data_IF_902128438093
#
_entry.id   IF_902128438093
#
_cell.length_a   1.000
_cell.length_b   1.000
_cell.length_c   1.000
_cell.angle_alpha   90.00
_cell.angle_beta   90.00
_cell.angle_gamma   90.00
#
_symmetry.space_group_name_H-M   'P 1'
#
loop_
_entity.id
_entity.type
_entity.pdbx_description
1 polymer ?
#
# COMPACT_ATOMS: atom_id res chain seq x y z
N UNK A 1 -2.65 -6.31 19.93
CA UNK A 1 -1.84 -6.24 19.05
C UNK A 1 -2.28 -4.82 18.12
N UNK A 2 -0.95 -3.87 18.85
CA UNK A 2 -1.65 -2.45 18.03
C UNK A 2 -0.88 -2.71 17.00
N UNK A 3 -1.82 -2.56 15.74
CA UNK A 3 -0.94 -2.59 14.33
C UNK A 3 -0.78 -1.13 13.98
N UNK A 4 -0.01 -0.14 14.12
CA UNK A 4 0.19 1.16 13.61
C UNK A 4 1.07 0.53 12.18
N UNK A 5 0.29 0.59 11.34
CA UNK A 5 0.41 0.38 9.71
C UNK A 5 1.34 1.53 9.34
N UNK A 6 2.04 2.40 9.85
CA UNK A 6 3.20 3.21 10.11
C UNK A 6 4.43 2.55 9.26
N UNK A 7 5.54 2.38 8.67
CA UNK A 7 6.91 2.44 7.91
C UNK A 7 7.45 1.60 8.87
N UNK A 8 7.34 1.71 10.32
CA UNK A 8 7.59 1.18 11.26
C UNK A 8 7.57 -0.39 11.72
N UNK A 9 6.30 -0.84 11.26
CA UNK A 9 5.90 -2.59 11.25
C UNK A 9 6.64 -2.98 10.02
N UNK A 10 6.23 -2.21 8.99
CA UNK A 10 7.24 -2.95 7.48
C UNK A 10 8.21 -3.04 7.66
N UNK A 11 9.07 -1.89 8.47
CA UNK A 11 10.08 -1.99 8.79
C UNK A 11 10.39 -3.35 9.66
N UNK A 12 9.48 -3.60 10.74
CA UNK A 12 9.78 -4.37 11.82
C UNK A 12 9.46 -5.58 10.92
N UNK A 13 8.73 -5.85 10.63
CA UNK A 13 8.73 -7.28 9.67
C UNK A 13 9.54 -7.74 8.88
N UNK A 14 10.38 -6.96 8.08
CA UNK A 14 11.70 -6.77 7.25
C UNK A 14 12.64 -7.22 7.73
N UNK A 15 12.97 -6.22 9.36
CA UNK A 15 13.65 -6.65 9.93
C UNK A 15 13.74 -7.91 10.92
N UNK A 16 12.96 -8.04 11.21
CA UNK A 16 12.68 -9.48 11.75
C UNK A 16 13.08 -11.12 11.02
N UNK A 17 13.03 -10.77 9.46
CA UNK A 17 12.90 -11.78 8.30
C UNK A 17 14.70 -11.48 7.67
N UNK A 18 15.36 -10.11 8.07
CA UNK A 18 16.30 -10.30 7.09
C UNK A 18 17.81 -10.66 6.86
N UNK A 19 17.87 -11.92 7.86
CA UNK A 19 18.97 -13.40 7.54
C UNK A 19 18.53 -13.52 5.99
N UNK A 20 17.15 -13.85 5.71
CA UNK A 20 16.85 -14.27 4.25
C UNK A 20 16.56 -13.26 2.93
N UNK A 21 16.72 -12.01 3.75
CA UNK A 21 16.46 -10.77 2.20
C UNK A 21 17.61 -10.02 1.90
N UNK A 22 18.95 -11.03 2.20
CA UNK A 22 20.30 -10.85 1.46
C UNK A 22 21.28 -9.83 2.48
N UNK A 23 22.19 -9.73 1.75
CA UNK A 23 23.43 -8.74 2.67
C UNK A 23 22.88 -7.46 2.12
N UNK A 24 22.67 -7.17 0.74
CA UNK A 24 22.12 -6.02 1.03
C UNK A 24 21.01 -4.97 1.96
N UNK A 25 20.75 -5.74 2.84
CA UNK A 25 19.69 -5.39 3.87
C UNK A 25 20.51 -4.97 4.87
N UNK A 26 21.83 -5.88 5.36
CA UNK A 26 22.74 -6.11 6.26
C UNK A 26 23.19 -4.76 6.76
N UNK A 27 23.68 -4.14 5.62
CA UNK A 27 24.99 -3.05 5.28
C UNK A 27 24.05 -1.16 5.42
N UNK A 28 22.78 -1.38 5.63
CA UNK A 28 22.24 0.05 5.41
C UNK A 28 21.53 0.16 6.92
N UNK A 29 21.79 1.13 7.48
CA UNK A 29 20.79 1.55 8.74
C UNK A 29 19.00 2.09 8.26
N UNK A 30 19.35 2.19 7.17
CA UNK A 30 17.81 2.30 6.43
C UNK A 30 17.06 1.11 5.46
N UNK A 31 15.74 0.93 5.88
CA UNK A 31 15.30 -0.39 5.02
C UNK A 31 14.90 -0.01 3.76
N UNK A 32 15.49 0.14 2.45
CA UNK A 32 15.51 0.35 0.91
C UNK A 32 14.70 0.06 0.47
N UNK A 33 13.89 -0.87 0.91
CA UNK A 33 12.36 -1.09 0.45
C UNK A 33 10.99 0.11 0.59
N UNK A 34 11.20 1.15 1.41
CA UNK A 34 10.33 1.75 1.94
C UNK A 34 10.94 3.29 1.56
N UNK A 35 9.53 4.51 1.11
CA UNK A 35 9.77 5.69 0.71
C UNK A 35 10.59 6.46 1.35
N UNK A 36 11.57 7.41 1.36
CA UNK A 36 11.77 8.18 1.84
C UNK A 36 11.12 8.96 3.11
N UNK A 37 11.34 8.99 3.92
CA UNK A 37 10.03 10.08 5.11
C UNK A 37 10.62 11.22 5.66
N UNK A 38 9.95 12.29 5.20
CA UNK A 38 10.64 13.21 5.49
C UNK A 38 9.93 14.25 6.97
N UNK A 39 8.65 13.24 7.64
CA UNK A 39 8.09 14.08 8.21
C UNK A 39 7.35 13.44 8.84
N UNK A 40 6.54 13.26 10.58
CA UNK A 40 5.58 12.65 11.12
C UNK A 40 5.13 14.03 12.20
N UNK A 41 3.78 13.78 11.83
CA UNK A 41 2.69 14.91 12.60
C UNK A 41 1.85 14.50 13.09
N UNK A 42 1.19 15.49 14.29
CA UNK A 42 -0.37 14.95 15.36
C UNK A 42 -1.01 15.75 14.70
N UNK A 43 -0.60 16.82 14.07
CA UNK A 43 -1.58 18.10 13.48
C UNK A 43 -1.50 18.59 12.17
N UNK A 44 -2.31 18.76 11.67
CA UNK A 44 -1.90 19.46 10.31
C UNK A 44 -1.23 20.78 10.33
N UNK A 45 -1.06 21.69 11.41
CA UNK A 45 -0.60 23.24 11.49
C UNK A 45 0.71 22.69 12.05
N UNK A 46 1.48 21.66 12.51
CA UNK A 46 2.74 21.30 12.97
C UNK A 46 3.98 21.60 11.33
N UNK A 47 2.68 21.00 10.42
CA UNK A 47 4.03 20.55 9.24
C UNK A 47 4.63 22.05 9.26
N UNK A 48 6.03 22.12 9.29
CA UNK A 48 7.14 23.05 8.62
C UNK A 48 7.27 22.62 6.77
N UNK A 49 6.66 23.08 6.47
CA UNK A 49 7.15 22.93 4.77
C UNK A 49 8.66 23.32 4.47
N UNK A 50 8.97 24.39 5.46
CA UNK A 50 10.16 25.21 4.58
C UNK A 50 11.62 23.85 4.57
N UNK A 51 11.33 23.11 5.48
CA UNK A 51 12.23 21.61 5.48
C UNK A 51 12.01 20.41 4.04
N UNK A 52 10.53 20.78 3.81
CA UNK A 52 10.39 19.78 2.41
C UNK A 52 11.09 19.45 0.97
N UNK A 53 11.25 19.18 0.83
CA UNK A 53 11.86 18.95 -0.74
C UNK A 53 10.64 19.85 -1.61
N UNK A 54 10.94 19.63 -2.90
CA UNK A 54 9.86 20.54 -3.49
C UNK A 54 8.65 19.53 -3.96
N UNK A 55 9.01 18.38 -3.86
CA UNK A 55 7.87 17.51 -4.22
C UNK A 55 7.56 16.27 -3.54
N UNK A 56 6.68 16.22 -2.52
CA UNK A 56 6.60 15.21 -1.87
C UNK A 56 4.54 14.74 -1.66
N UNK A 57 4.50 13.62 -1.04
CA UNK A 57 2.90 13.10 -0.33
C UNK A 57 2.60 13.22 1.00
N UNK A 58 1.46 13.79 1.18
CA UNK A 58 1.31 13.95 2.45
C UNK A 58 0.13 12.69 3.39
N UNK A 59 -0.20 12.13 3.70
CA UNK A 59 -0.85 10.90 3.97
C UNK A 59 -1.22 11.00 5.30
N UNK A 60 -2.55 10.47 6.09
CA UNK A 60 -2.58 9.96 7.46
C UNK A 60 -2.52 8.04 7.31
N UNK A 61 -2.25 7.75 8.73
CA UNK A 61 -1.59 6.59 8.87
C UNK A 61 -3.15 5.40 9.07
N UNK A 62 -4.05 6.16 9.12
CA UNK A 62 -5.24 5.15 9.91
C UNK A 62 -5.95 4.72 9.40
N UNK A 63 -6.50 5.71 7.94
CA UNK A 63 -7.30 5.38 7.53
C UNK A 63 -7.05 5.47 5.52
N UNK A 64 -8.69 5.40 4.61
CA UNK A 64 -7.98 5.44 3.43
C UNK A 64 -8.71 6.59 2.95
N UNK A 65 -8.04 7.23 2.06
CA UNK A 65 -7.90 8.64 1.26
C UNK A 65 -7.57 9.56 1.78
N UNK A 66 -6.88 9.52 2.93
CA UNK A 66 -6.35 10.65 3.41
C UNK A 66 -4.77 11.43 2.64
N UNK A 67 -5.00 11.68 1.87
CA UNK A 67 -3.60 11.79 1.12
C UNK A 67 -3.85 13.27 0.18
N UNK A 68 -3.13 13.77 0.22
CA UNK A 68 -2.45 15.06 -0.71
C UNK A 68 -0.99 14.98 -1.65
N UNK A 69 -0.85 15.04 -2.84
CA UNK A 69 -0.11 14.95 -3.83
C UNK A 69 0.72 16.45 -4.12
N UNK A 70 1.96 16.57 -3.58
CA UNK A 70 2.68 18.26 -3.31
C UNK A 70 3.31 17.59 -5.25
N UNK A 71 3.24 18.08 -6.31
CA UNK A 71 4.14 17.96 -7.50
C UNK A 71 5.49 18.76 -7.57
N UNK A 72 4.72 20.21 -6.72
CA UNK A 72 6.25 21.69 -6.47
C UNK A 72 4.83 22.62 -5.52
N UNK A 73 5.49 22.54 -4.13
CA UNK A 73 5.86 23.18 -3.76
C UNK A 73 6.01 24.44 -3.33
N UNK A 74 6.08 25.22 -4.54
CA UNK A 74 6.06 26.81 -4.59
C UNK A 74 5.06 26.74 -4.93
N UNK A 75 4.20 26.26 -6.10
CA UNK A 75 3.06 26.27 -5.83
C UNK A 75 1.56 25.86 -4.86
N UNK A 76 2.19 24.96 -4.63
CA UNK A 76 1.07 24.92 -3.46
C UNK A 76 1.06 25.82 -2.61
N UNK A 77 1.90 26.08 -1.71
CA UNK A 77 2.33 27.25 -0.85
C UNK A 77 1.76 28.64 -1.16
N UNK A 78 2.15 29.13 -2.65
CA UNK A 78 1.33 30.20 -3.44
C UNK A 78 -0.37 29.93 -3.34
N UNK A 79 -0.72 29.00 -4.19
CA UNK A 79 -2.26 28.65 -3.63
C UNK A 79 -3.00 28.51 -2.22
N UNK A 80 -3.26 29.78 -2.08
CA UNK A 80 -3.89 29.92 -0.01
C UNK A 80 -4.66 28.48 -0.07
N UNK A 81 -5.75 28.59 -1.11
CA UNK A 81 -7.04 28.16 -1.47
C UNK A 81 -6.86 26.54 -1.27
N UNK A 82 -6.11 26.37 -2.17
CA UNK A 82 -5.75 24.99 -2.19
C UNK A 82 -4.65 24.02 -1.22
N UNK A 83 -3.94 25.24 -0.91
CA UNK A 83 -3.60 24.92 0.41
C UNK A 83 -4.31 24.49 1.66
N UNK A 84 -5.32 25.61 2.16
CA UNK A 84 -6.22 25.41 2.69
C UNK A 84 -7.37 24.01 2.97
N UNK A 85 -7.91 23.99 1.62
CA UNK A 85 -8.56 23.24 1.06
C UNK A 85 -7.61 21.44 1.29
N UNK A 86 -6.81 21.46 0.82
CA UNK A 86 -5.99 20.22 1.21
C UNK A 86 -5.59 20.08 2.89
N UNK A 87 -5.15 21.12 3.79
CA UNK A 87 -4.94 20.74 5.00
C UNK A 87 -6.10 20.29 5.89
N UNK A 88 -7.90 21.28 5.44
CA UNK A 88 -8.52 20.42 6.31
C UNK A 88 -9.05 19.28 5.84
N UNK A 89 -8.72 19.11 4.61
CA UNK A 89 -8.97 17.42 4.14
C UNK A 89 -8.40 16.38 5.08
N UNK A 90 -7.16 16.97 5.23
CA UNK A 90 -6.23 15.78 6.07
C UNK A 90 -6.72 15.43 7.48
N UNK A 91 -7.00 17.33 7.92
CA UNK A 91 -7.89 17.12 9.43
C UNK A 91 -8.91 16.54 9.75
N UNK A 92 -9.56 16.50 8.86
CA UNK A 92 -11.26 15.82 8.66
C UNK A 92 -10.65 14.17 8.68
N UNK A 93 -9.90 13.79 7.91
CA UNK A 93 -9.49 12.78 7.90
C UNK A 93 -8.48 12.42 9.55
N UNK A 94 -7.83 13.12 9.73
CA UNK A 94 -7.18 12.72 11.03
C UNK A 94 -8.54 12.77 12.58
N UNK A 95 -9.33 13.46 12.43
CA UNK A 95 -10.52 13.51 13.45
C UNK A 95 -11.26 12.61 13.41
N UNK A 96 -11.53 11.51 12.72
CA UNK A 96 -12.44 10.17 12.51
C UNK A 96 -11.75 9.09 13.27
N UNK A 97 -12.60 8.25 13.76
CA UNK A 97 -11.86 6.75 13.80
C UNK A 97 -12.14 6.04 12.80
N UNK A 98 -11.33 5.51 11.49
CA UNK A 98 -12.15 4.93 10.16
C UNK A 98 -12.90 3.56 10.30
N UNK A 99 -12.34 3.00 11.61
CA UNK A 99 -13.23 1.71 12.31
C UNK A 99 -14.80 1.94 12.23
N UNK A 100 -14.93 3.03 12.75
CA UNK A 100 -16.42 3.57 12.90
C UNK A 100 -17.24 3.73 11.19
N UNK A 101 -16.55 3.73 10.23
CA UNK A 101 -16.87 4.08 8.98
C UNK A 101 -16.99 2.45 8.01
N UNK A 102 -15.61 2.03 8.36
CA UNK A 102 -15.88 0.38 7.44
C UNK A 102 -15.68 -0.68 8.23
N UNK A 103 -15.62 -0.64 9.92
CA UNK A 103 -15.65 -1.74 10.61
C UNK A 103 -14.51 -2.88 10.25
N UNK A 104 -13.53 -2.18 9.77
CA UNK A 104 -12.52 -3.11 9.65
C UNK A 104 -11.47 -2.83 10.85
N UNK A 105 -11.27 -4.12 11.45
CA UNK A 105 -11.26 -4.01 13.06
C UNK A 105 -9.50 -3.14 12.94
N UNK A 106 -8.67 -3.81 12.20
CA UNK A 106 -7.44 -3.47 12.70
C UNK A 106 -7.06 -1.56 12.49
N UNK A 107 -8.01 -0.85 12.10
CA UNK A 107 -7.99 0.50 11.79
C UNK A 107 -8.37 1.00 13.25
N UNK A 108 -9.01 0.09 14.59
CA UNK A 108 -9.90 0.56 15.39
C UNK A 108 -8.83 1.23 16.66
N UNK A 109 -7.39 0.81 16.55
CA UNK A 109 -6.87 1.65 17.71
C UNK A 109 -5.38 2.07 16.81
N UNK A 110 -5.42 2.45 15.95
CA UNK A 110 -4.51 3.09 15.39
C UNK A 110 -4.39 4.50 15.57
N UNK A 111 -3.38 5.05 16.35
CA UNK A 111 -3.07 6.29 16.69
C UNK A 111 -2.94 7.21 15.40
N UNK A 112 -3.75 8.32 15.54
CA UNK A 112 -3.74 9.08 14.03
C UNK A 112 -2.78 10.08 13.88
N UNK A 113 -2.05 10.35 12.82
CA UNK A 113 -0.73 10.70 12.55
C UNK A 113 -0.60 10.88 10.66
N UNK A 114 -0.05 12.10 10.77
CA UNK A 114 0.38 12.71 9.25
C UNK A 114 1.60 12.30 9.20
N UNK A 115 2.22 11.86 8.07
CA UNK A 115 3.40 11.91 7.62
C UNK A 115 3.27 12.06 6.29
N UNK A 116 4.97 12.44 5.87
CA UNK A 116 5.09 13.14 4.89
C UNK A 116 6.23 12.09 3.87
N UNK A 117 6.44 11.96 2.96
CA UNK A 117 7.25 11.01 2.25
C UNK A 117 7.16 11.51 0.64
N UNK A 118 8.61 10.31 0.27
CA UNK A 118 8.93 10.85 -0.96
C UNK A 118 7.96 10.61 -2.10
N UNK A 119 7.70 11.43 -3.21
CA UNK A 119 6.50 11.24 -3.95
C UNK A 119 7.50 10.31 -5.63
N UNK A 120 6.76 9.34 -5.55
CA UNK A 120 7.65 8.43 -6.19
C UNK A 120 6.80 8.32 -8.01
N UNK A 121 5.83 8.90 -7.88
CA UNK A 121 5.07 9.65 -9.13
C UNK A 121 5.69 10.50 -9.99
N UNK A 122 6.60 11.50 -9.29
CA UNK A 122 7.38 12.28 -9.70
C UNK A 122 8.54 11.54 -10.97
N UNK A 123 8.78 10.42 -10.15
CA UNK A 123 9.97 9.58 -10.93
C UNK A 123 9.73 8.89 -11.86
N UNK A 124 8.08 8.26 -12.10
CA UNK A 124 7.37 7.67 -13.42
C UNK A 124 5.98 8.11 -13.12
N UNK A 125 5.68 8.76 -14.50
CA UNK A 125 4.30 9.04 -15.23
C UNK A 125 3.28 7.71 -15.28
N UNK A 126 3.90 6.78 -15.24
CA UNK A 126 2.87 5.68 -15.22
C UNK A 126 3.53 4.81 -14.01
N UNK A 127 3.16 5.32 -12.56
CA UNK A 127 3.68 4.59 -11.79
C UNK A 127 2.45 3.25 -11.55
N UNK A 128 2.86 2.11 -11.73
CA UNK A 128 1.77 0.63 -12.23
C UNK A 128 1.91 0.38 -10.34
N UNK A 129 0.49 0.21 -9.91
CA UNK A 129 0.77 -0.26 -8.22
C UNK A 129 0.36 -1.97 -8.24
N UNK A 130 1.39 -2.79 -7.96
CA UNK A 130 1.26 -4.01 -8.15
C UNK A 130 1.12 -4.72 -6.64
N UNK A 131 -0.38 -5.43 -6.87
CA UNK A 131 -0.92 -5.11 -5.65
C UNK A 131 -1.09 -7.19 -5.54
N UNK A 132 0.29 -7.70 -4.45
CA UNK A 132 0.43 -8.92 -4.78
C UNK A 132 -0.49 -9.64 -3.25
N UNK A 133 -1.92 -10.86 -3.31
CA UNK A 133 -3.00 -11.34 -2.74
C UNK A 133 -2.12 -12.44 -2.46
N UNK A 134 -2.05 -12.50 -0.92
CA UNK A 134 -1.05 -13.75 -0.69
C UNK A 134 -1.74 -14.13 0.42
N UNK A 135 -2.20 -15.92 0.24
CA UNK A 135 -2.54 -16.54 0.98
C UNK A 135 -2.08 -17.78 1.74
N UNK A 136 -1.85 -17.53 2.92
CA UNK A 136 -0.78 -18.82 3.44
C UNK A 136 0.46 -18.37 2.85
N UNK A 137 0.99 -17.53 3.12
CA UNK A 137 2.29 -16.96 2.60
C UNK A 137 2.41 -17.48 0.79
N UNK A 138 2.14 -18.09 0.46
CA UNK A 138 1.98 -17.62 -1.17
C UNK A 138 0.54 -16.67 -2.05
N UNK A 139 1.82 -16.34 -2.62
CA UNK A 139 1.17 -15.09 -3.88
C UNK A 139 0.25 -16.32 -4.58
N UNK A 140 -1.41 -15.85 -4.65
CA UNK A 140 -2.06 -16.59 -5.55
C UNK A 140 -2.31 -15.87 -6.52
N UNK A 141 -2.28 -14.75 -6.43
CA UNK A 141 -2.30 -13.43 -7.81
C UNK A 141 -1.97 -12.45 -7.41
N UNK A 142 -1.95 -11.28 -8.44
CA UNK A 142 -0.94 -10.12 -8.78
C UNK A 142 -2.48 -9.67 -9.25
N UNK A 143 -2.87 -8.19 -8.92
CA UNK A 143 -3.29 -7.17 -9.21
C UNK A 143 -3.06 -6.26 -9.43
N UNK A 144 -3.08 -5.68 -10.50
CA UNK A 144 -1.91 -3.90 -11.36
C UNK A 144 -3.11 -2.99 -11.72
N UNK A 145 -3.02 -2.16 -10.97
CA UNK A 145 -3.86 -1.41 -10.77
C UNK A 145 -3.16 -0.40 -12.12
N UNK A 146 -3.81 0.31 -12.95
CA UNK A 146 -3.61 1.57 -13.36
C UNK A 146 -3.48 3.42 -12.91
N UNK A 147 -3.16 4.22 -12.66
CA UNK A 147 -2.59 5.46 -11.88
C UNK A 147 -4.26 5.97 -11.51
N UNK A 148 -5.13 6.00 -12.74
CA UNK A 148 -5.98 6.10 -12.35
C UNK A 148 -7.30 5.24 -11.30
N UNK A 149 -6.92 4.04 -10.99
CA UNK A 149 -7.65 2.78 -10.38
C UNK A 149 -8.96 2.35 -11.32
N UNK A 150 -8.85 3.03 -12.39
CA UNK A 150 -10.07 2.62 -13.26
C UNK A 150 -10.50 0.91 -13.88
N UNK A 151 -9.16 0.51 -14.13
CA UNK A 151 -8.97 -0.61 -14.73
C UNK A 151 -8.09 -1.54 -13.81
N UNK A 152 -8.32 -3.03 -14.20
CA UNK A 152 -7.27 -3.99 -13.54
C UNK A 152 -6.67 -4.64 -14.00
N UNK A 153 -5.72 -5.29 -14.24
CA UNK A 153 -5.28 -6.63 -15.20
C UNK A 153 -4.76 -7.22 -13.55
N UNK A 154 -5.09 -8.88 -13.66
CA UNK A 154 -4.89 -10.12 -12.82
C UNK A 154 -4.04 -10.88 -13.26
N UNK A 155 -3.03 -11.28 -12.80
CA UNK A 155 -2.11 -12.11 -12.81
C UNK A 155 -1.46 -13.06 -12.17
N UNK A 156 -1.23 -14.27 -12.59
CA UNK A 156 -0.81 -15.40 -12.18
C UNK A 156 0.77 -14.66 -11.46
N UNK A 157 1.06 -15.91 -10.46
CA UNK A 157 2.96 -15.86 -10.06
C UNK A 157 3.73 -15.85 -11.04
N UNK A 158 3.22 -16.49 -12.29
CA UNK A 158 4.24 -17.02 -13.57
C UNK A 158 3.82 -15.48 -14.91
N UNK A 159 3.18 -14.70 -14.43
CA UNK A 159 2.61 -13.70 -15.39
C UNK A 159 1.51 -14.07 -16.02
N UNK A 160 0.83 -15.32 -16.15
CA UNK A 160 -0.21 -15.37 -17.16
C UNK A 160 -1.37 -14.37 -16.54
N UNK A 161 -2.61 -14.18 -17.47
CA UNK A 161 -3.66 -14.05 -16.83
C UNK A 161 -4.31 -14.69 -15.83
N UNK A 162 -4.68 -13.94 -15.08
CA UNK A 162 -5.51 -14.86 -14.10
C UNK A 162 -7.52 -14.52 -14.42
N UNK A 163 -8.11 -15.72 -14.52
CA UNK A 163 -9.30 -15.29 -15.03
C UNK A 163 -10.58 -15.07 -14.39
N UNK A 164 -10.46 -13.73 -13.60
CA UNK A 164 -11.35 -13.26 -12.87
C UNK A 164 -11.53 -11.85 -13.40
N UNK A 165 -12.06 -11.40 -12.69
CA UNK A 165 -12.94 -9.56 -12.30
C UNK A 165 -12.84 -9.83 -11.11
N UNK A 166 -11.77 -8.54 -10.48
CA UNK A 166 -11.91 -8.12 -9.41
C UNK A 166 -12.37 -6.34 -9.06
N UNK A 167 -13.37 -6.34 -8.46
CA UNK A 167 -13.80 -4.89 -8.39
C UNK A 167 -13.86 -3.92 -9.86
N UNK A 168 -13.00 -4.17 -10.51
CA UNK A 168 -13.30 -3.14 -11.65
C UNK A 168 -13.20 -3.99 -13.07
N UNK A 169 -13.48 -3.21 -13.88
CA UNK A 169 -13.57 -4.25 -15.39
C UNK A 169 -11.83 -4.04 -15.64
N UNK A 170 -11.26 -5.29 -16.38
CA UNK A 170 -10.19 -5.86 -17.75
C UNK A 170 -9.58 -4.75 -17.97
N UNK A 171 -8.24 -3.72 -17.93
CA UNK A 171 -7.78 -3.17 -18.87
C UNK A 171 -7.43 -4.20 -20.26
N UNK A 172 -7.92 -3.73 -21.72
CA UNK A 172 -7.74 -4.06 -22.88
C UNK A 172 -6.31 -4.23 -22.84
N UNK A 173 -5.01 -3.68 -22.63
CA UNK A 173 -4.14 -3.27 -22.30
C UNK A 173 -3.26 -3.83 -21.77
N UNK A 174 -2.36 -5.32 -21.68
CA UNK A 174 -1.98 -6.33 -21.15
C UNK A 174 -1.00 -5.05 -20.65
N UNK A 175 -0.05 -5.56 -19.30
CA UNK A 175 0.58 -5.16 -18.78
C UNK A 175 2.12 -5.90 -19.07
N UNK A 176 3.21 -5.35 -19.65
CA UNK A 176 4.32 -6.02 -19.61
C UNK A 176 4.92 -6.45 -17.71
N UNK A 177 5.27 -8.12 -18.28
CA UNK A 177 6.00 -8.23 -16.74
C UNK A 177 6.84 -7.71 -15.95
N UNK A 178 7.09 -7.11 -15.11
CA UNK A 178 8.17 -6.59 -14.14
C UNK A 178 9.27 -7.20 -14.35
N UNK A 179 10.48 -6.71 -14.28
CA UNK A 179 11.75 -7.20 -14.53
C UNK A 179 11.92 -7.92 -13.38
N UNK A 180 11.78 -7.59 -12.12
CA UNK A 180 11.77 -7.55 -10.84
C UNK A 180 10.68 -8.50 -10.02
N UNK A 181 10.19 -9.18 -10.94
CA UNK A 181 8.79 -9.96 -9.74
C UNK A 181 8.80 -11.10 -8.96
N UNK A 182 10.18 -11.90 -9.54
CA UNK A 182 10.72 -12.86 -8.80
C UNK A 182 10.92 -12.18 -7.03
N UNK A 183 11.46 -10.94 -7.31
CA UNK A 183 12.12 -10.81 -6.01
C UNK A 183 10.83 -10.33 -5.39
N UNK A 184 9.69 -9.42 -6.09
CA UNK A 184 9.18 -8.70 -5.29
C UNK A 184 7.91 -10.20 -5.00
N UNK A 185 7.61 -11.17 -5.44
CA UNK A 185 6.65 -12.51 -5.39
C UNK A 185 7.40 -13.22 -3.95
N UNK A 186 8.97 -12.87 -3.56
CA UNK A 186 9.90 -12.99 -2.44
C UNK A 186 9.26 -11.92 -1.34
N UNK A 187 9.20 -11.22 -1.80
CA UNK A 187 9.17 -9.78 -0.54
C UNK A 187 7.65 -9.60 -0.13
N UNK A 188 6.51 -10.40 -1.31
CA UNK A 188 5.20 -10.71 -0.37
C UNK A 188 5.12 -11.55 0.52
N UNK A 189 5.30 -13.09 0.40
CA UNK A 189 6.17 -14.46 0.97
C UNK A 189 6.67 -14.03 2.27
N UNK A 190 7.83 -13.54 2.19
CA UNK A 190 8.24 -12.72 3.37
C UNK A 190 7.19 -12.09 4.54
N UNK A 191 6.91 -10.68 3.85
CA UNK A 191 5.73 -9.82 4.75
C UNK A 191 4.53 -10.38 5.24
N UNK A 192 4.23 -11.20 4.27
CA UNK A 192 2.94 -12.49 4.79
C UNK A 192 2.97 -13.48 5.94
N UNK A 193 4.26 -13.67 6.45
CA UNK A 193 4.56 -14.27 7.79
C UNK A 193 3.64 -15.00 8.59
N UNK A 194 3.62 -13.56 9.05
CA UNK A 194 2.41 -13.78 10.35
C UNK A 194 1.14 -13.38 10.38
N UNK A 195 0.31 -13.78 8.51
CA UNK A 195 -0.67 -13.81 8.40
C UNK A 195 -1.27 -14.74 7.45
N UNK A 196 -2.55 -14.99 8.07
CA UNK A 196 -3.16 -16.34 6.80
C UNK A 196 -3.60 -15.51 5.51
N UNK A 197 -3.86 -14.09 5.65
CA UNK A 197 -4.02 -13.72 4.37
C UNK A 197 -3.89 -11.80 4.26
N UNK A 198 -3.34 -11.47 3.58
CA UNK A 198 -2.93 -10.48 3.51
C UNK A 198 -2.15 -9.88 2.18
N UNK A 199 -2.70 -8.55 1.51
CA UNK A 199 -2.00 -7.83 0.14
C UNK A 199 -0.99 -7.10 0.24
N UNK A 200 0.00 -6.83 -0.17
CA UNK A 200 1.00 -6.57 -0.32
C UNK A 200 1.46 -5.48 -1.48
N UNK A 201 1.48 -4.37 -1.28
CA UNK A 201 1.28 -3.55 -2.23
C UNK A 201 2.54 -3.14 -2.59
N UNK A 202 3.09 -3.11 -3.53
CA UNK A 202 4.34 -2.65 -4.26
C UNK A 202 4.70 -1.65 -5.63
N UNK A 203 5.62 -0.88 -5.66
CA UNK A 203 5.48 0.04 -7.19
C UNK A 203 7.12 -0.36 -7.20
N UNK A 204 7.72 -0.66 -8.84
CA UNK A 204 8.72 -0.42 -9.08
C UNK A 204 9.08 0.53 -10.22
N UNK A 205 10.11 1.37 -9.51
CA UNK A 205 10.88 2.61 -10.30
C UNK A 205 12.32 2.78 -9.60
N UNK A 206 12.78 3.16 -10.97
CA UNK A 206 14.03 3.47 -11.23
C UNK A 206 14.93 2.10 -10.76
N UNK A 207 14.69 1.14 -10.91
CA UNK A 207 14.87 -0.35 -10.60
C UNK A 207 14.98 -0.58 -8.93
N UNK A 208 14.75 0.18 -8.22
CA UNK A 208 14.00 -0.01 -6.90
C UNK A 208 12.17 -0.46 -6.54
N UNK A 209 12.68 -1.81 -6.08
CA UNK A 209 11.45 -1.96 -5.28
C UNK A 209 10.62 -0.83 -4.00
N UNK A 210 9.39 -0.58 -4.07
CA UNK A 210 9.30 0.34 -3.03
C UNK A 210 7.79 -0.69 -2.78
N UNK A 211 7.44 -1.04 -1.25
CA UNK A 211 6.31 -1.53 -0.89
C UNK A 211 5.30 0.20 0.22
N UNK A 212 4.16 0.12 -0.74
CA UNK A 212 3.46 1.18 -0.16
C UNK A 212 2.28 0.77 0.59
N UNK A 213 1.91 -0.31 1.00
CA UNK A 213 0.45 -0.69 1.71
C UNK A 213 0.94 -2.28 2.21
N UNK A 214 0.34 -2.74 2.99
CA UNK A 214 -0.01 -4.24 3.91
C UNK A 214 -1.94 -3.81 4.33
N UNK A 215 -2.54 -4.84 3.27
CA UNK A 215 -3.70 -4.35 3.37
C UNK A 215 -4.50 -5.71 3.91
N UNK A 216 -5.34 -6.00 4.79
CA UNK A 216 -5.23 -7.05 5.46
C UNK A 216 -6.86 -7.49 5.20
N UNK A 217 -7.90 -6.51 4.63
CA UNK A 217 -9.64 -6.57 4.52
C UNK A 217 -10.00 -5.68 3.03
N UNK A 218 -9.24 -6.14 1.84
CA UNK A 218 -9.63 -5.03 0.35
C UNK A 218 -10.91 -4.55 0.65
N UNK A 219 -11.10 -3.15 0.75
CA UNK A 219 -12.60 -3.04 0.27
C UNK A 219 -13.53 -3.88 1.41
N UNK A 220 -12.92 -3.62 2.51
CA UNK A 220 -13.69 -4.12 3.87
C UNK A 220 -14.33 -5.48 3.13
N UNK A 221 -13.65 -7.01 2.27
CA UNK A 221 -14.15 -7.46 2.04
C UNK A 221 -15.19 -7.98 1.23
N UNK A 222 -15.75 -6.19 0.76
CA UNK A 222 -16.95 -6.37 -0.32
C UNK A 222 -16.83 -6.51 -1.82
N UNK A 223 -15.35 -6.78 -2.43
CA UNK A 223 -15.19 -6.55 -3.67
C UNK A 223 -15.73 -8.20 -4.36
N UNK A 224 -16.56 -7.47 -5.43
CA UNK A 224 -17.19 -8.16 -6.56
C UNK A 224 -16.00 -9.16 -6.90
N UNK A 225 -16.14 -10.53 -7.33
CA UNK A 225 -15.35 -11.60 -7.83
C UNK A 225 -16.57 -12.35 -9.00
N UNK A 226 -16.14 -12.06 -10.39
CA UNK A 226 -16.47 -12.53 -11.42
C UNK A 226 -15.69 -13.93 -12.23
N UNK A 227 -15.91 -14.67 -12.57
CA UNK A 227 -17.15 -15.46 -12.16
C UNK A 227 -17.30 -15.86 -10.54
N UNK A 228 -18.40 -15.98 -9.79
CA UNK A 228 -18.84 -15.93 -8.63
C UNK A 228 -18.07 -17.14 -7.90
N UNK A 229 -18.20 -18.56 -8.58
CA UNK A 229 -17.19 -20.03 -8.42
C UNK A 229 -16.11 -19.22 -7.82
N UNK A 230 -15.20 -18.28 -8.23
CA UNK A 230 -13.95 -18.08 -7.71
C UNK A 230 -14.03 -17.19 -6.49
N UNK A 231 -15.02 -16.58 -6.11
CA UNK A 231 -14.95 -16.46 -4.69
C UNK A 231 -14.98 -17.26 -3.84
N UNK A 232 -15.52 -18.34 -3.64
CA UNK A 232 -15.61 -19.59 -3.22
C UNK A 232 -14.33 -20.42 -3.11
N UNK A 233 -13.82 -20.25 -4.27
CA UNK A 233 -12.33 -20.93 -4.38
C UNK A 233 -11.26 -19.83 -3.28
N UNK A 234 -11.09 -18.66 -3.82
CA UNK A 234 -10.52 -18.29 -2.88
C UNK A 234 -10.96 -17.94 -1.70
N UNK A 235 -12.21 -18.14 -1.21
CA UNK A 235 -11.91 -18.41 0.31
C UNK A 235 -11.79 -19.84 0.88
N UNK A 236 -11.74 -20.84 -0.01
CA UNK A 236 -11.01 -22.12 0.43
C UNK A 236 -9.71 -21.58 0.56
N UNK A 237 -8.72 -21.00 0.13
CA UNK A 237 -6.87 -20.78 0.18
C UNK A 237 -7.27 -19.96 1.76
N UNK A 238 -8.36 -19.43 2.47
CA UNK A 238 -8.10 -18.68 3.18
C UNK A 238 -7.92 -19.67 4.35
N UNK A 239 -7.08 -20.50 5.18
CA UNK A 239 -6.81 -21.57 6.45
C UNK A 239 -6.50 -20.42 7.30
N UNK A 240 -7.92 -19.97 7.94
CA UNK A 240 -7.60 -19.06 9.73
C UNK A 240 -8.13 -20.88 10.41
N UNK A 241 -6.99 -20.50 11.10
CA UNK A 241 -7.16 -21.65 12.58
C UNK A 241 -8.70 -21.68 13.57
N UNK A 242 -8.81 -19.78 13.27
CA UNK A 242 -9.40 -19.74 13.73
C UNK A 242 -11.32 -20.22 13.45
N UNK A 243 -11.55 -21.40 12.42
CA UNK A 243 -12.45 -21.62 11.77
C UNK A 243 -12.43 -22.90 11.83
N UNK A 244 -11.70 -23.34 12.80
CA UNK A 244 -11.40 -25.18 13.05
C UNK A 244 -12.22 -25.45 14.32
N UNK A 245 -13.80 -25.67 14.25
CA UNK A 245 -14.50 -25.65 14.64
C UNK A 245 -14.69 -27.48 15.57
#
# INVERSE_FOLDING_TARGET
MEYDISNGQIYKLLSKNIDELSEELKNTNKCSYLPEIYGIYKHTDEIDFDFLPNSFVIKTNHDWGGVVVVNNKAEFLADSSKKIESLTKLQKHLDRNYYDVSKEWHYKNITPRIFIEENLSQKNNDLKDYRFHVFNHKTQFIQVANSAHTCNNLYYPDWKIFPIMYLNKRDSKEIQKPYKLKKMLKLASLLSIDFDYIRVDMYLVDSKIYIGELTFTPNCGKAKIEPTEWDLKLGQMWRSDVFKL
#
